data_IF_420795683849
#
_entry.id   IF_420795683849
#
_cell.length_a   1.000
_cell.length_b   1.000
_cell.length_c   1.000
_cell.angle_alpha   90.00
_cell.angle_beta   90.00
_cell.angle_gamma   90.00
#
_symmetry.space_group_name_H-M   'P 1'
#
loop_
_entity.id
_entity.type
_entity.pdbx_description
1 polymer ?
#
# COMPACT_ATOMS: atom_id res chain seq x y z
N UNK A 1 23.61 70.37 41.51
CA UNK A 1 22.19 68.66 41.94
C UNK A 1 21.79 68.65 40.46
N UNK A 2 22.93 67.65 39.47
CA UNK A 2 22.75 66.34 40.16
C UNK A 2 21.22 66.05 39.43
N UNK A 3 20.72 65.96 38.48
CA UNK A 3 20.61 64.31 37.72
C UNK A 3 19.92 64.33 36.31
N UNK A 4 20.80 63.70 35.46
CA UNK A 4 20.29 63.06 33.83
C UNK A 4 19.58 62.07 33.60
N UNK A 5 18.78 61.88 33.25
CA UNK A 5 17.43 60.60 33.28
C UNK A 5 18.17 59.71 31.95
N UNK A 6 18.90 58.81 31.68
CA UNK A 6 18.86 58.19 30.26
C UNK A 6 17.32 56.89 30.49
N UNK A 7 16.80 57.12 29.39
CA UNK A 7 15.69 55.96 29.37
C UNK A 7 16.26 55.04 28.85
N UNK A 8 16.22 53.34 29.02
CA UNK A 8 17.11 51.97 27.94
C UNK A 8 16.31 51.99 27.19
N UNK A 9 16.95 51.38 26.34
CA UNK A 9 16.50 51.08 24.77
C UNK A 9 16.44 49.23 24.95
N UNK A 10 14.78 49.13 24.65
CA UNK A 10 14.40 47.99 24.65
C UNK A 10 14.25 47.36 23.20
N UNK A 11 15.22 46.17 22.87
CA UNK A 11 15.49 45.39 21.86
C UNK A 11 14.27 44.07 22.33
N UNK A 12 13.26 43.95 21.48
CA UNK A 12 12.62 43.09 21.38
C UNK A 12 13.13 41.71 20.68
N UNK A 13 14.01 40.59 21.59
CA UNK A 13 14.32 39.56 20.88
C UNK A 13 13.45 38.74 20.01
N UNK A 14 13.77 38.61 18.71
CA UNK A 14 12.93 38.08 17.67
C UNK A 14 13.30 36.47 17.87
N UNK A 15 12.91 35.68 18.82
CA UNK A 15 12.91 34.26 18.93
C UNK A 15 12.31 33.60 17.84
N UNK A 16 13.33 33.28 16.76
CA UNK A 16 12.81 32.98 15.46
C UNK A 16 12.75 31.10 16.14
N UNK A 17 11.51 30.88 16.00
CA UNK A 17 11.25 29.54 16.31
C UNK A 17 11.10 28.79 14.99
N UNK A 18 12.46 28.33 14.65
CA UNK A 18 12.40 27.16 13.37
C UNK A 18 11.60 26.19 13.53
N UNK A 19 10.34 26.06 13.06
CA UNK A 19 9.60 24.79 12.80
C UNK A 19 10.25 24.24 11.92
N UNK A 20 11.22 23.20 12.24
CA UNK A 20 11.76 21.97 11.25
C UNK A 20 10.69 21.00 11.25
N UNK A 21 9.50 21.18 10.21
CA UNK A 21 9.09 20.22 9.75
C UNK A 21 9.11 18.95 9.57
N UNK A 22 9.27 18.46 10.33
CA UNK A 22 9.73 16.95 9.96
C UNK A 22 8.28 16.56 8.99
N UNK A 23 8.64 16.75 7.98
CA UNK A 23 7.86 15.52 6.62
C UNK A 23 8.39 14.02 7.27
N UNK A 24 7.64 13.45 7.56
CA UNK A 24 7.50 12.06 7.60
C UNK A 24 7.99 11.38 6.60
N UNK A 25 9.11 11.03 6.10
CA UNK A 25 8.98 10.22 4.83
C UNK A 25 8.28 9.19 5.04
N UNK A 26 6.97 8.82 4.24
CA UNK A 26 6.73 7.76 4.11
C UNK A 26 7.26 6.80 3.49
N UNK A 27 7.71 6.03 4.69
CA UNK A 27 8.68 4.79 4.16
C UNK A 27 7.69 4.04 3.36
N UNK A 28 7.63 3.06 2.13
CA UNK A 28 7.11 2.27 1.99
C UNK A 28 7.01 0.84 2.48
N UNK A 29 5.66 1.34 3.22
CA UNK A 29 5.29 -0.15 3.95
C UNK A 29 4.05 -0.99 3.84
N UNK A 30 4.58 -2.38 3.10
CA UNK A 30 3.57 -2.99 2.81
C UNK A 30 3.11 -4.09 4.11
N UNK A 31 2.03 -3.75 4.28
CA UNK A 31 0.95 -4.77 5.41
C UNK A 31 0.59 -6.10 4.75
N UNK A 32 0.85 -7.16 4.75
CA UNK A 32 0.39 -7.95 4.60
C UNK A 32 -1.14 -8.66 5.25
N UNK A 33 -2.14 -9.01 4.42
CA UNK A 33 -3.36 -9.00 4.75
C UNK A 33 -3.72 -10.66 4.50
N UNK A 34 -4.34 -10.77 5.95
CA UNK A 34 -4.76 -12.53 6.01
C UNK A 34 -6.17 -12.15 5.49
N UNK A 35 -6.65 -13.30 4.75
CA UNK A 35 -8.13 -13.44 4.75
C UNK A 35 -8.64 -14.38 5.29
N UNK A 36 -9.93 -13.96 6.06
CA UNK A 36 -10.83 -14.81 6.80
C UNK A 36 -12.01 -15.32 5.77
N UNK A 37 -12.34 -16.75 5.16
CA UNK A 37 -12.83 -16.83 4.78
C UNK A 37 -13.03 -16.10 3.43
N UNK A 38 -14.08 -16.09 2.91
CA UNK A 38 -14.28 -14.65 1.51
C UNK A 38 -13.54 -13.22 1.59
N UNK A 39 -13.21 -12.78 2.81
CA UNK A 39 -13.25 -11.37 3.38
C UNK A 39 -11.80 -10.76 3.57
N UNK A 40 -11.22 -9.81 3.48
CA UNK A 40 -10.26 -9.63 4.06
C UNK A 40 -10.46 -7.82 4.20
N UNK A 41 -10.12 -7.31 5.78
CA UNK A 41 -10.44 -6.09 6.26
C UNK A 41 -9.26 -6.01 5.72
N UNK A 42 -9.12 -4.05 5.41
CA UNK A 42 -8.15 -3.35 4.86
C UNK A 42 -8.92 -1.94 5.69
N UNK A 43 -8.02 -1.41 6.55
CA UNK A 43 -8.47 -0.44 7.57
C UNK A 43 -9.98 -0.78 8.37
N UNK A 44 -11.01 0.40 7.73
CA UNK A 44 -12.52 0.46 7.99
C UNK A 44 -13.31 -0.44 7.13
N UNK A 45 -12.48 -1.07 6.12
CA UNK A 45 -13.42 -1.15 4.67
C UNK A 45 -13.17 -2.69 4.65
N UNK A 46 -13.98 -3.43 4.40
CA UNK A 46 -14.29 -5.08 3.81
C UNK A 46 -14.09 -5.23 2.44
N UNK A 47 -13.17 -6.16 1.84
CA UNK A 47 -12.89 -6.37 0.71
C UNK A 47 -13.14 -8.14 0.41
N UNK A 48 -14.40 -8.29 -0.44
CA UNK A 48 -14.88 -9.17 -0.75
C UNK A 48 -13.99 -10.46 -1.57
N UNK A 49 -13.44 -11.39 -2.03
CA UNK A 49 -12.23 -11.94 -2.71
C UNK A 49 -13.37 -12.92 -3.84
N UNK A 50 -14.48 -12.88 -3.27
CA UNK A 50 -15.52 -14.27 -4.28
C UNK A 50 -15.19 -15.29 -3.23
N UNK A 51 -15.58 -16.22 -4.22
CA UNK A 51 -15.95 -18.19 -3.59
C UNK A 51 -14.80 -18.68 -3.56
N UNK A 52 -14.44 -19.15 -2.30
CA UNK A 52 -13.40 -19.93 -1.56
C UNK A 52 -13.58 -21.30 -2.39
N UNK A 53 -12.19 -21.37 -2.49
CA UNK A 53 -11.89 -23.01 -3.00
C UNK A 53 -12.35 -24.08 -1.85
N UNK A 54 -12.15 -23.86 -0.72
CA UNK A 54 -12.74 -24.41 0.35
C UNK A 54 -13.28 -23.53 1.55
N UNK A 55 -14.13 -23.99 1.95
CA UNK A 55 -15.02 -23.20 2.93
C UNK A 55 -14.50 -23.20 3.92
N UNK A 56 -13.61 -24.08 5.01
CA UNK A 56 -13.46 -24.02 5.63
C UNK A 56 -11.96 -23.93 5.89
N UNK A 57 -10.84 -23.99 5.13
CA UNK A 57 -9.52 -23.45 4.63
C UNK A 57 -9.31 -23.17 3.50
N UNK A 58 -9.77 -22.10 3.14
CA UNK A 58 -9.30 -20.71 1.99
C UNK A 58 -8.24 -21.30 1.11
N UNK A 59 -7.71 -21.48 0.40
CA UNK A 59 -6.61 -21.06 -0.27
C UNK A 59 -6.33 -20.47 -1.30
N UNK A 60 -7.57 -20.37 -2.23
CA UNK A 60 -7.99 -19.35 -3.35
C UNK A 60 -9.49 -19.27 -3.06
N UNK A 61 -9.53 -17.72 -4.10
CA UNK A 61 -10.70 -17.65 -4.04
C UNK A 61 -11.24 -16.98 -5.81
N UNK A 62 -12.15 -17.81 -6.64
CA UNK A 62 -12.52 -17.08 -7.64
C UNK A 62 -13.63 -15.96 -7.68
N UNK A 63 -12.79 -14.91 -8.08
CA UNK A 63 -13.42 -13.57 -7.68
C UNK A 63 -14.54 -13.37 -8.48
N UNK A 64 -15.42 -12.05 -8.27
CA UNK A 64 -14.80 -10.68 -8.31
C UNK A 64 -14.16 -10.07 -6.84
N UNK A 65 -13.44 -9.89 -7.03
CA UNK A 65 -12.64 -8.60 -5.87
C UNK A 65 -13.62 -7.64 -5.62
N UNK A 66 -14.71 -7.46 -4.65
CA UNK A 66 -15.43 -6.46 -4.50
C UNK A 66 -14.99 -5.45 -3.28
N UNK A 67 -15.07 -4.07 -3.16
CA UNK A 67 -14.38 -3.44 -1.97
C UNK A 67 -15.49 -2.03 -2.41
N UNK A 68 -16.57 -2.02 -1.33
CA UNK A 68 -17.45 -0.90 -1.46
C UNK A 68 -18.03 -1.02 -2.94
N UNK A 69 -18.05 -0.15 -3.82
CA UNK A 69 -18.53 0.16 -4.81
C UNK A 69 -17.35 -0.15 -5.90
N UNK A 70 -16.43 -0.70 -5.71
CA UNK A 70 -15.14 -1.15 -6.73
C UNK A 70 -14.99 -2.80 -7.15
N UNK A 71 -15.34 -3.08 -7.96
CA UNK A 71 -15.54 -4.68 -8.70
C UNK A 71 -13.94 -4.69 -9.67
N UNK A 72 -13.15 -5.56 -8.89
CA UNK A 72 -12.19 -6.19 -9.90
C UNK A 72 -12.23 -7.59 -10.23
N UNK A 73 -12.29 -7.49 -11.74
CA UNK A 73 -12.42 -8.55 -12.54
C UNK A 73 -11.20 -9.38 -12.39
N UNK A 74 -10.63 -10.06 -11.53
CA UNK A 74 -9.43 -10.77 -11.53
C UNK A 74 -9.42 -12.47 -12.12
N UNK A 75 -8.47 -12.94 -12.00
CA UNK A 75 -8.46 -14.74 -12.08
C UNK A 75 -8.79 -15.05 -10.47
N UNK A 76 -8.41 -16.76 -10.52
CA UNK A 76 -8.54 -17.26 -8.96
C UNK A 76 -7.32 -15.87 -7.73
N UNK A 77 -7.84 -15.91 -7.08
CA UNK A 77 -6.92 -14.91 -6.37
C UNK A 77 -6.05 -15.83 -4.93
N UNK A 78 -5.19 -15.72 -5.40
CA UNK A 78 -4.25 -15.86 -3.83
C UNK A 78 -3.88 -15.63 -2.93
N UNK A 79 -3.26 -16.06 -1.93
CA UNK A 79 -2.81 -15.22 -0.60
C UNK A 79 -1.31 -15.00 -0.47
N UNK A 80 -0.11 -14.01 -0.45
CA UNK A 80 -1.09 -13.25 0.52
C UNK A 80 -1.28 -11.46 -0.27
N UNK A 81 -2.38 -11.26 0.02
CA UNK A 81 -2.57 -9.79 -0.12
C UNK A 81 -1.84 -9.09 0.84
N UNK A 82 -1.34 -7.81 -0.49
CA UNK A 82 -0.45 -6.69 0.30
C UNK A 82 -0.81 -5.49 0.60
N UNK A 83 -1.52 -4.85 1.37
CA UNK A 83 -1.82 -2.88 1.28
C UNK A 83 -0.62 -2.38 1.22
N UNK A 84 -1.36 -1.36 0.65
CA UNK A 84 0.33 -0.15 0.75
C UNK A 84 -0.79 0.83 0.67
N UNK A 85 0.01 1.97 2.09
CA UNK A 85 -0.58 3.46 1.91
C UNK A 85 -2.21 3.52 2.26
N UNK A 86 -2.65 2.34 2.84
CA UNK A 86 -4.48 2.64 3.64
C UNK A 86 -5.44 2.46 2.13
N UNK A 87 -4.99 2.33 0.89
CA UNK A 87 -5.66 1.89 -0.03
C UNK A 87 -5.28 1.40 -1.46
N UNK A 88 -3.94 0.86 -1.80
CA UNK A 88 -3.35 0.55 -2.71
C UNK A 88 -3.84 -1.09 -2.71
N UNK A 89 -4.00 -1.91 -3.22
CA UNK A 89 -3.96 -3.32 -2.98
C UNK A 89 -3.30 -4.24 -3.79
N UNK A 90 -2.34 -5.17 -3.69
CA UNK A 90 -2.02 -5.92 -4.51
C UNK A 90 -2.70 -7.62 -3.87
N UNK A 91 -3.23 -7.37 -5.61
CA UNK A 91 -3.89 -9.38 -5.47
C UNK A 91 -2.92 -10.00 -6.37
N UNK A 92 -1.96 -10.95 -6.07
CA UNK A 92 -1.96 -12.33 -6.40
C UNK A 92 -3.38 -12.68 -7.39
N UNK A 93 -3.33 -13.19 -8.64
CA UNK A 93 -4.07 -13.82 -8.89
C UNK A 93 -3.65 -14.95 -10.04
N UNK A 94 -4.22 -15.96 -10.49
CA UNK A 94 -3.66 -17.16 -11.73
C UNK A 94 -5.13 -16.69 -12.47
N UNK A 95 -4.30 -17.63 -14.27
CA UNK A 95 -5.52 -18.07 -14.76
C UNK A 95 -4.51 -19.29 -15.73
N UNK A 96 -5.16 -20.45 -15.30
CA UNK A 96 -4.55 -21.63 -15.47
C UNK A 96 -3.28 -21.48 -15.04
N UNK A 97 -1.68 -21.72 -15.47
CA UNK A 97 -0.30 -22.02 -15.06
C UNK A 97 -0.13 -20.51 -15.11
N UNK A 98 -0.79 -19.50 -15.58
CA UNK A 98 -0.01 -18.27 -15.77
C UNK A 98 -0.33 -17.17 -14.64
N UNK A 99 0.69 -16.84 -13.12
CA UNK A 99 0.44 -15.77 -12.01
C UNK A 99 0.70 -14.84 -12.34
N UNK A 100 -0.21 -13.28 -12.28
CA UNK A 100 -0.22 -12.27 -12.09
C UNK A 100 -0.13 -11.42 -10.54
N UNK A 101 0.82 -10.16 -10.85
CA UNK A 101 0.11 -9.47 -9.38
C UNK A 101 -0.17 -8.23 -9.82
N UNK A 102 -1.33 -7.77 -9.60
CA UNK A 102 -1.91 -6.99 -9.90
C UNK A 102 -2.32 -5.52 -9.00
N UNK A 103 -1.85 -4.36 -9.12
CA UNK A 103 -2.09 -3.13 -7.94
C UNK A 103 -3.38 -3.00 -8.34
N UNK A 104 -4.40 -2.56 -7.17
CA UNK A 104 -5.72 -1.55 -7.76
C UNK A 104 -5.46 -0.66 -6.61
N UNK A 105 -6.34 0.53 -6.76
CA UNK A 105 -6.19 1.75 -6.14
C UNK A 105 -7.79 1.58 -5.56
N UNK A 106 -8.27 1.19 -4.40
CA UNK A 106 -9.55 1.09 -4.03
C UNK A 106 -10.54 2.61 -3.94
N UNK A 107 -9.49 3.48 -3.49
CA UNK A 107 -10.85 4.77 -4.10
C UNK A 107 -10.58 5.45 -5.14
N UNK A 108 -10.09 4.86 -6.27
CA UNK A 108 -10.79 5.40 -7.70
C UNK A 108 -11.29 3.87 -8.51
N UNK A 109 -11.34 3.11 -8.04
CA UNK A 109 -11.61 1.66 -8.43
C UNK A 109 -10.88 1.60 -9.90
N UNK A 110 -9.38 1.49 -10.02
CA UNK A 110 -8.73 1.35 -10.90
C UNK A 110 -7.48 0.39 -11.02
N UNK A 111 -7.14 -0.32 -12.04
CA UNK A 111 -5.91 -0.54 -11.76
C UNK A 111 -4.90 0.12 -12.33
N UNK A 112 -4.28 0.22 -10.96
CA UNK A 112 -2.71 0.99 -11.25
C UNK A 112 -1.24 0.51 -12.39
N UNK A 113 -1.24 -0.70 -12.25
CA UNK A 113 -0.07 -1.51 -12.13
C UNK A 113 -0.25 -2.99 -12.44
N UNK A 114 -0.12 -3.73 -13.61
CA UNK A 114 -0.08 -5.17 -13.27
C UNK A 114 1.38 -5.71 -13.83
N UNK A 115 1.67 -7.15 -13.50
CA UNK A 115 2.65 -7.31 -13.72
C UNK A 115 2.78 -8.56 -15.19
N UNK A 116 3.85 -8.53 -15.32
CA UNK A 116 3.66 -9.48 -16.67
C UNK A 116 3.86 -11.06 -15.86
N UNK A 117 3.39 -11.86 -16.46
CA UNK A 117 3.23 -13.30 -15.89
C UNK A 117 4.47 -13.61 -15.09
N UNK A 118 4.31 -14.43 -14.23
CA UNK A 118 5.55 -14.70 -13.71
C UNK A 118 5.54 -16.63 -12.63
N UNK A 119 6.03 -17.15 -12.05
CA UNK A 119 6.10 -18.59 -12.00
C UNK A 119 6.99 -18.57 -10.40
N UNK A 120 6.66 -19.33 -9.41
CA UNK A 120 7.16 -19.15 -8.27
C UNK A 120 6.59 -18.31 -6.97
N UNK A 121 7.06 -17.96 -6.00
CA UNK A 121 6.10 -17.48 -4.59
C UNK A 121 6.37 -16.00 -5.21
N UNK A 122 5.61 -15.21 -4.59
CA UNK A 122 5.96 -13.80 -4.23
C UNK A 122 6.58 -13.86 -2.91
N UNK A 123 7.60 -13.01 -2.60
CA UNK A 123 8.00 -12.36 -1.47
C UNK A 123 8.37 -10.56 -1.26
N UNK A 124 8.30 -10.62 0.09
CA UNK A 124 8.25 -9.36 0.02
C UNK A 124 9.80 -8.63 0.78
N UNK A 125 10.24 -7.59 0.19
CA UNK A 125 11.42 -6.99 0.13
C UNK A 125 11.29 -5.72 0.92
N UNK A 126 12.40 -5.35 1.21
CA UNK A 126 12.37 -4.00 1.80
C UNK A 126 12.53 -2.81 0.52
N UNK A 127 11.35 -2.42 0.32
CA UNK A 127 11.31 -1.68 -1.08
C UNK A 127 10.85 -2.38 -1.98
N UNK A 128 10.78 -3.63 -2.06
CA UNK A 128 10.77 -4.34 -3.47
C UNK A 128 9.71 -5.55 -3.23
N UNK A 129 9.05 -5.88 -4.02
CA UNK A 129 8.62 -7.32 -4.83
C UNK A 129 9.37 -7.97 -5.44
N UNK A 130 9.73 -9.57 -4.62
CA UNK A 130 9.96 -10.52 -5.71
C UNK A 130 9.38 -11.49 -6.23
N UNK A 131 9.07 -11.65 -7.49
CA UNK A 131 8.09 -12.21 -8.40
C UNK A 131 8.66 -13.42 -9.21
N UNK A 132 8.84 -14.56 -8.14
CA UNK A 132 9.86 -15.62 -8.09
C UNK A 132 11.42 -15.29 -8.73
N UNK A 133 11.94 -14.71 -9.89
CA UNK A 133 13.29 -14.91 -9.69
C UNK A 133 13.71 -13.13 -10.20
N UNK A 134 12.12 -12.83 -10.48
CA UNK A 134 12.79 -11.46 -10.93
C UNK A 134 12.30 -9.89 -9.86
N UNK A 135 13.01 -9.60 -9.13
CA UNK A 135 13.31 -8.29 -8.18
C UNK A 135 12.36 -6.68 -9.05
N UNK A 136 10.85 -6.43 -8.44
CA UNK A 136 10.34 -5.42 -8.49
C UNK A 136 10.72 -4.36 -7.68
N UNK A 137 11.15 -3.32 -8.14
CA UNK A 137 11.43 -2.07 -7.05
C UNK A 137 10.30 -1.14 -6.65
N UNK A 138 10.24 -1.01 -5.70
CA UNK A 138 9.01 0.10 -5.45
C UNK A 138 9.62 1.72 -4.96
N UNK A 139 8.79 2.65 -5.48
CA UNK A 139 9.07 3.81 -5.15
C UNK A 139 8.66 4.43 -3.52
N UNK A 140 8.69 5.63 -3.24
CA UNK A 140 8.70 5.75 -1.55
C UNK A 140 6.83 5.46 -1.43
N UNK A 141 6.43 5.57 -2.32
CA UNK A 141 4.65 5.27 -2.07
C UNK A 141 4.06 4.20 -2.80
N UNK A 142 4.66 3.30 -2.61
CA UNK A 142 4.82 1.83 -2.81
C UNK A 142 4.29 1.27 -4.45
N UNK A 143 4.36 2.35 -5.28
CA UNK A 143 4.17 1.60 -6.86
C UNK A 143 5.53 1.28 -7.39
N UNK A 144 5.12 0.53 -8.20
CA UNK A 144 6.39 -0.21 -8.94
C UNK A 144 7.01 0.84 -9.37
N UNK A 145 8.40 0.62 -9.79
CA UNK A 145 9.24 1.24 -10.69
C UNK A 145 9.90 0.35 -11.56
N UNK A 146 9.49 0.26 -12.77
CA UNK A 146 10.47 -0.52 -14.18
C UNK A 146 9.25 -1.24 -14.44
N UNK A 147 9.49 -2.14 -15.36
CA UNK A 147 8.95 -2.29 -16.40
C UNK A 147 6.67 -3.03 -16.48
N UNK A 148 6.14 -2.43 -17.05
CA UNK A 148 5.02 -3.20 -17.26
C UNK A 148 4.56 -4.66 -18.51
#
# INVERSE_FOLDING_TARGET
MKTMACMPYQWPAFAAVLLASMAARAECTLQTLTPHGSEVRVEAAVVQLGDADNAASPAAWQGPLVAGACTFDLGIIEPPLLLAQGKLLYVPSYSGSRRTLTLVDLNTCSVRWKSMAFSGRLTIGPRALQLGGKRIALDARCVPIGEK
#
